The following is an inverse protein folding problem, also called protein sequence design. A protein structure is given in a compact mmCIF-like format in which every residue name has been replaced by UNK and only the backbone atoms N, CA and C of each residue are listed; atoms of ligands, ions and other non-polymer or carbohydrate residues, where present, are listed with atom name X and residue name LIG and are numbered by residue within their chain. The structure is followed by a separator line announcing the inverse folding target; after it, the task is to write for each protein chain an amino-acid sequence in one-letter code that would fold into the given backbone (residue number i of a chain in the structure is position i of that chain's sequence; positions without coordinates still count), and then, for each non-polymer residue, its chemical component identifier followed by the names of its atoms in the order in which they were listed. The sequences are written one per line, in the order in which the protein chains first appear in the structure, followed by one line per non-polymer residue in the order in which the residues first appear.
data_IF_223654704485
#
_entry.id   IF_223654704485
#
_cell.length_a   1.000
_cell.length_b   1.000
_cell.length_c   1.000
_cell.angle_alpha   90.00
_cell.angle_beta   90.00
_cell.angle_gamma   90.00
#
_symmetry.space_group_name_H-M   'P 1'
#
loop_
_entity.id
_entity.type
_entity.pdbx_description
1 polymer ?
#
# COMPACT_ATOMS: atom_id res chain seq x y z
N UNK A 1 20.66 -17.36 16.52
CA UNK A 1 19.17 -17.53 17.17
C UNK A 1 18.39 -17.97 15.96
N UNK A 2 17.92 -19.22 16.57
CA UNK A 2 17.22 -20.14 15.74
C UNK A 2 16.29 -19.97 14.65
N UNK A 3 16.43 -20.08 13.60
CA UNK A 3 15.11 -19.80 12.48
C UNK A 3 13.90 -20.25 13.05
N UNK A 4 13.34 -19.58 13.41
CA UNK A 4 11.55 -19.86 13.91
C UNK A 4 10.91 -19.54 13.02
N UNK A 5 10.50 -20.81 12.06
CA UNK A 5 9.19 -20.45 10.99
C UNK A 5 8.03 -20.33 11.46
N UNK A 6 7.38 -19.15 11.57
CA UNK A 6 6.40 -18.33 12.15
C UNK A 6 4.56 -19.15 11.49
N UNK A 7 4.70 -18.99 9.93
CA UNK A 7 3.92 -19.36 9.28
C UNK A 7 4.57 -20.62 7.82
N UNK A 8 3.52 -21.36 7.54
CA UNK A 8 4.00 -22.06 5.85
C UNK A 8 2.73 -21.16 5.16
N UNK A 9 2.76 -20.62 4.17
CA UNK A 9 2.34 -20.51 3.54
C UNK A 9 1.49 -21.85 2.82
N UNK A 10 0.04 -21.75 2.30
CA UNK A 10 -0.02 -22.64 1.26
C UNK A 10 0.22 -22.74 0.16
N UNK A 11 0.35 -23.46 -0.63
CA UNK A 11 0.68 -23.71 -2.31
C UNK A 11 0.09 -22.58 -2.68
N UNK A 12 0.22 -21.78 -3.61
CA UNK A 12 -0.34 -20.94 -4.54
C UNK A 12 -0.90 -19.65 -3.85
N UNK A 13 0.01 -18.97 -2.48
CA UNK A 13 -0.27 -18.07 -1.80
C UNK A 13 0.19 -16.65 -3.03
N UNK A 14 -0.55 -15.87 -3.19
CA UNK A 14 0.18 -14.59 -4.60
C UNK A 14 -0.16 -13.40 -3.32
N UNK A 15 -0.29 -13.26 -2.47
CA UNK A 15 0.26 -12.01 -2.05
C UNK A 15 -0.36 -12.81 -0.04
N UNK A 16 -0.11 -11.40 0.95
CA UNK A 16 -0.44 -11.55 1.60
C UNK A 16 0.10 -9.91 2.77
N UNK A 17 -0.68 -9.62 3.78
CA UNK A 17 -1.01 -8.68 4.69
C UNK A 17 -0.87 -8.93 5.69
N UNK A 18 -0.26 -8.23 6.73
CA UNK A 18 0.00 -8.22 8.37
C UNK A 18 -1.24 -7.30 8.80
N UNK A 19 -1.71 -7.91 9.89
CA UNK A 19 -2.79 -7.14 10.94
C UNK A 19 -1.86 -6.07 11.54
N UNK A 20 -3.12 -4.80 12.11
CA UNK A 20 -2.29 -3.82 12.66
C UNK A 20 -1.04 -3.83 13.91
N UNK A 21 -1.90 -5.02 14.63
CA UNK A 21 -1.06 -5.67 15.60
C UNK A 21 0.34 -6.74 15.42
N UNK A 22 0.56 -7.23 14.20
CA UNK A 22 1.56 -8.11 13.42
C UNK A 22 1.72 -9.19 14.21
N UNK A 23 0.48 -9.62 14.71
CA UNK A 23 0.26 -11.33 15.35
C UNK A 23 -0.96 -12.01 14.41
N UNK A 24 -1.58 -11.18 13.11
CA UNK A 24 -2.25 -12.35 12.51
C UNK A 24 -2.08 -12.00 10.77
N UNK A 25 -1.66 -13.23 10.11
CA UNK A 25 -1.19 -12.80 8.50
C UNK A 25 -2.73 -13.56 7.37
N UNK A 26 -2.89 -12.19 6.65
CA UNK A 26 -3.65 -12.91 5.51
C UNK A 26 -3.03 -13.38 4.51
N UNK A 27 -3.83 -14.25 4.09
CA UNK A 27 -2.84 -14.87 2.63
C UNK A 27 -4.08 -14.64 1.34
N UNK A 28 -3.87 -14.42 0.32
CA UNK A 28 -4.87 -14.64 -0.73
C UNK A 28 -3.78 -15.35 -1.61
N UNK A 29 -4.94 -16.00 -2.45
CA UNK A 29 -3.91 -17.35 -3.12
C UNK A 29 -5.14 -17.05 -4.76
N UNK A 30 -3.97 -18.09 -5.39
CA UNK A 30 -4.39 -17.98 -7.12
C UNK A 30 -5.88 -18.43 -7.17
N UNK A 31 -6.11 -19.46 -6.31
CA UNK A 31 -7.44 -20.05 -6.85
C UNK A 31 -8.47 -18.91 -5.79
N UNK A 32 -8.38 -18.13 -5.86
CA UNK A 32 -9.40 -17.06 -5.05
C UNK A 32 -9.93 -17.08 -3.58
N UNK A 33 -9.22 -18.14 -2.68
CA UNK A 33 -9.16 -18.51 -1.70
C UNK A 33 -8.18 -17.17 -0.38
N UNK A 34 -8.99 -17.12 0.73
CA UNK A 34 -8.25 -16.62 1.72
C UNK A 34 -7.49 -17.30 3.17
N UNK A 35 -6.65 -17.46 3.31
CA UNK A 35 -6.38 -17.72 4.64
C UNK A 35 -5.74 -17.03 5.75
N UNK A 36 -6.49 -17.12 7.03
CA UNK A 36 -5.93 -16.67 7.85
C UNK A 36 -4.69 -17.12 8.90
N UNK A 37 -3.95 -16.87 8.87
CA UNK A 37 -2.78 -17.22 10.19
C UNK A 37 -2.67 -16.70 11.70
N UNK A 38 -2.96 -17.45 12.86
CA UNK A 38 -3.37 -16.53 14.32
C UNK A 38 -1.62 -17.26 14.81
N UNK A 39 -0.29 -16.83 14.47
CA UNK A 39 0.98 -17.39 15.50
C UNK A 39 0.70 -18.89 15.18
N UNK A 40 0.31 -19.59 14.60
CA UNK A 40 0.49 -21.41 14.05
C UNK A 40 0.54 -21.37 12.97
N UNK A 41 1.43 -22.23 12.53
CA UNK A 41 1.46 -22.82 11.01
C UNK A 41 0.61 -22.95 10.12
N UNK A 42 -0.49 -23.48 10.80
CA UNK A 42 -1.93 -23.82 9.76
C UNK A 42 -2.89 -22.65 10.18
N UNK A 43 -3.59 -22.41 9.00
CA UNK A 43 -4.46 -21.19 9.05
C UNK A 43 -6.11 -21.81 10.08
N UNK A 44 -5.94 -19.99 10.39
CA UNK A 44 -7.37 -20.27 11.42
C UNK A 44 -8.52 -20.42 10.98
N UNK A 45 -8.32 -19.47 9.63
CA UNK A 45 -9.28 -20.11 8.83
C UNK A 45 -9.13 -19.52 7.54
N UNK A 46 -9.89 -20.58 6.41
CA UNK A 46 -10.07 -20.44 5.14
C UNK A 46 -11.41 -20.52 4.69
N UNK A 47 -11.58 -19.77 3.44
CA UNK A 47 -12.47 -19.24 2.96
C UNK A 47 -12.44 -19.15 1.10
N UNK A 48 -13.44 -19.30 0.77
CA UNK A 48 -13.48 -19.12 -0.90
C UNK A 48 -13.97 -17.35 -1.00
N UNK A 49 -13.04 -16.68 -1.21
CA UNK A 49 -13.48 -14.94 -1.14
C UNK A 49 -13.75 -14.59 -2.61
N UNK A 50 -12.71 -15.41 -4.06
CA UNK A 50 -13.37 -14.80 -4.90
C UNK A 50 -13.53 -16.33 -5.75
N UNK A 51 -13.40 -16.10 -7.01
CA UNK A 51 -13.61 -17.18 -8.07
C UNK A 51 -12.32 -17.23 -8.56
N UNK A 52 -11.49 -16.13 -9.08
CA UNK A 52 -9.97 -15.68 -9.56
C UNK A 52 -9.05 -15.25 -8.14
N UNK A 53 -7.63 -15.15 -8.75
CA UNK A 53 -6.71 -14.91 -8.06
C UNK A 53 -6.88 -13.78 -7.24
N UNK A 54 -6.49 -13.89 -5.92
CA UNK A 54 -6.77 -12.65 -4.80
C UNK A 54 -4.89 -11.96 -4.64
N UNK A 55 -5.37 -10.77 -5.72
CA UNK A 55 -3.89 -10.27 -6.11
C UNK A 55 -3.38 -9.15 -4.73
N UNK A 56 -4.14 -8.35 -4.14
CA UNK A 56 -3.72 -7.88 -2.61
C UNK A 56 -4.72 -8.32 -1.68
N UNK A 57 -4.16 -8.05 -0.53
CA UNK A 57 -5.15 -8.31 0.46
C UNK A 57 -4.87 -7.56 1.74
N UNK A 58 -6.04 -6.75 2.49
CA UNK A 58 -5.05 -5.74 3.27
C UNK A 58 -6.25 -5.24 4.36
N UNK A 59 -5.70 -5.44 5.58
CA UNK A 59 -6.49 -5.48 7.02
C UNK A 59 -6.98 -3.85 7.19
N UNK A 60 -8.27 -3.78 7.67
CA UNK A 60 -8.74 -2.62 8.11
C UNK A 60 -8.39 -2.49 9.42
N UNK A 61 -8.11 -1.00 10.13
CA UNK A 61 -8.04 -0.46 11.43
C UNK A 61 -8.55 -1.04 12.12
N UNK A 62 -7.77 -1.43 13.31
CA UNK A 62 -8.73 -2.23 14.48
C UNK A 62 -9.78 -1.62 15.29
N UNK A 63 -9.69 -0.18 15.07
CA UNK A 63 -11.02 0.22 15.74
C UNK A 63 -12.26 0.28 15.03
N UNK A 64 -12.31 -0.74 13.79
CA UNK A 64 -13.48 -1.29 13.07
C UNK A 64 -13.33 -2.93 12.68
N UNK A 65 -12.96 -3.71 13.78
CA UNK A 65 -13.54 -4.83 14.15
C UNK A 65 -12.08 -5.87 13.09
N UNK A 66 -12.54 -6.55 13.47
CA UNK A 66 -11.34 -7.38 12.20
C UNK A 66 -11.84 -8.03 10.87
N UNK A 67 -11.37 -7.08 10.15
CA UNK A 67 -11.74 -6.67 8.73
C UNK A 67 -10.78 -6.73 7.72
N UNK A 68 -10.79 -7.72 6.27
CA UNK A 68 -9.89 -7.66 5.44
C UNK A 68 -11.27 -6.56 3.97
N UNK A 69 -9.83 -6.23 3.37
CA UNK A 69 -10.12 -6.18 1.68
C UNK A 69 -9.39 -7.30 1.10
N UNK A 70 -9.83 -7.44 -0.41
CA UNK A 70 -9.52 -8.75 -0.63
C UNK A 70 -9.65 -7.68 -2.43
N UNK A 71 -9.16 -7.67 -3.04
CA UNK A 71 -8.91 -6.98 -4.36
C UNK A 71 -8.06 -8.50 -5.45
N UNK A 72 -9.25 -9.01 -6.32
CA UNK A 72 -9.14 -9.78 -7.18
C UNK A 72 -8.82 -9.49 -8.64
N UNK A 73 -8.57 -10.44 -9.07
CA UNK A 73 -7.60 -10.60 -10.74
C UNK A 73 -8.55 -10.11 -11.31
N UNK A 74 -10.26 -10.21 -11.32
CA UNK A 74 -11.39 -10.06 -12.02
C UNK A 74 -11.39 -8.13 -11.87
N UNK A 75 -10.41 -7.85 -11.37
CA UNK A 75 -10.57 -6.02 -10.75
C UNK A 75 -11.93 -5.73 -10.21
N UNK A 76 -12.38 -6.49 -9.07
CA UNK A 76 -13.38 -6.67 -8.41
C UNK A 76 -12.24 -6.53 -6.68
N UNK A 77 -13.22 -5.47 -5.82
CA UNK A 77 -12.75 -5.45 -4.44
C UNK A 77 -13.77 -5.99 -3.52
N UNK A 78 -13.46 -6.67 -2.34
CA UNK A 78 -14.42 -7.50 -1.82
C UNK A 78 -13.99 -6.93 0.13
N UNK A 79 -15.25 -6.52 0.51
CA UNK A 79 -15.13 -6.55 2.17
C UNK A 79 -15.46 -7.72 2.86
N UNK A 80 -14.22 -8.00 3.86
CA UNK A 80 -15.22 -9.12 4.49
C UNK A 80 -14.95 -9.02 6.16
N UNK A 81 -15.34 -9.16 7.09
CA UNK A 81 -15.71 -9.25 8.55
C UNK A 81 -15.35 -10.39 9.20
N UNK A 82 -14.82 -10.77 10.24
CA UNK A 82 -15.09 -11.67 11.20
C UNK A 82 -15.73 -11.57 12.05
N UNK A 83 -16.64 -12.91 12.12
CA UNK A 83 -17.53 -12.70 13.04
C UNK A 83 -17.72 -14.32 14.39
N UNK A 84 -16.81 -13.72 15.23
CA UNK A 84 -16.96 -14.80 16.13
C UNK A 84 -17.97 -14.86 16.97
N UNK A 85 -18.34 -15.76 17.27
CA UNK A 85 -19.56 -16.15 18.26
C UNK A 85 -19.27 -17.15 18.77
N UNK A 86 -19.28 -16.61 20.06
CA UNK A 86 -18.90 -17.73 21.42
C UNK A 86 -18.61 -19.43 21.31
N UNK A 87 -17.56 -20.28 21.85
CA UNK A 87 -17.41 -21.29 20.88
C UNK A 87 -17.54 -22.26 19.68
N UNK A 88 -17.44 -21.12 18.69
CA UNK A 88 -17.26 -21.34 17.69
C UNK A 88 -16.01 -20.93 16.82
N UNK A 89 -15.15 -21.72 15.83
CA UNK A 89 -14.52 -20.95 14.93
C UNK A 89 -15.23 -19.64 13.96
N UNK A 90 -14.29 -18.65 14.04
CA UNK A 90 -14.48 -17.22 13.41
C UNK A 90 -14.97 -17.66 11.82
N UNK A 91 -16.20 -16.93 11.37
CA UNK A 91 -16.42 -16.82 10.18
C UNK A 91 -16.62 -16.16 9.57
N UNK A 92 -16.21 -15.56 8.48
CA UNK A 92 -15.81 -14.61 7.22
C UNK A 92 -17.24 -13.98 6.54
N UNK A 93 -17.58 -13.26 7.16
CA UNK A 93 -19.10 -12.69 6.24
C UNK A 93 -18.53 -11.83 5.04
N UNK A 94 -18.57 -11.91 3.92
CA UNK A 94 -18.66 -10.64 2.74
C UNK A 94 -19.75 -9.71 3.41
N UNK A 95 -19.16 -8.65 3.21
CA UNK A 95 -20.15 -7.12 4.22
C UNK A 95 -20.54 -6.03 2.71
N UNK A 96 -18.86 -6.39 1.39
CA UNK A 96 -19.17 -5.25 0.42
C UNK A 96 -18.51 -5.72 -0.54
N UNK A 97 -18.97 -5.58 -2.05
CA UNK A 97 -18.24 -5.62 -3.04
C UNK A 97 -18.11 -3.99 -3.94
N UNK A 98 -16.96 -4.03 -4.02
CA UNK A 98 -16.67 -3.05 -5.54
C UNK A 98 -16.42 -3.04 -6.86
N UNK A 99 -16.99 -2.78 -8.01
CA UNK A 99 -16.70 -3.22 -8.69
C UNK A 99 -16.52 -1.65 -9.74
N UNK A 100 -15.03 -2.12 -10.53
CA UNK A 100 -14.95 -0.62 -11.37
C UNK A 100 -15.37 -0.40 -12.43
N UNK A 101 -16.75 -1.36 -12.78
CA UNK A 101 -17.72 -1.53 -14.00
C UNK A 101 -16.25 -1.48 -15.31
N UNK A 102 -15.99 -0.40 -16.22
CA UNK A 102 -14.96 -0.58 -16.82
C UNK A 102 -13.78 -1.03 -16.89
N UNK A 103 -12.83 -0.36 -15.64
CA UNK A 103 -11.57 -0.51 -15.15
C UNK A 103 -11.82 -1.14 -14.30
N UNK A 104 -10.44 -1.94 -14.08
CA UNK A 104 -10.13 -2.86 -12.70
C UNK A 104 -9.46 -2.06 -11.55
N UNK A 105 -9.97 -3.05 -10.15
CA UNK A 105 -9.29 -2.30 -9.40
C UNK A 105 -8.12 -3.01 -8.96
N UNK A 106 -6.79 -2.01 -9.15
CA UNK A 106 -5.54 -2.46 -9.24
C UNK A 106 -5.03 -2.12 -7.57
N UNK A 107 -5.15 -1.98 -6.93
CA UNK A 107 -4.99 -1.85 -5.50
C UNK A 107 -5.86 -0.89 -4.55
N UNK A 108 -5.67 -1.24 -3.51
CA UNK A 108 -6.69 -0.30 -2.05
C UNK A 108 -5.65 0.02 -1.19
N UNK A 109 -5.94 0.86 -0.01
CA UNK A 109 -5.20 1.40 1.35
C UNK A 109 -6.24 2.10 1.82
N UNK A 110 -6.48 1.57 3.51
CA UNK A 110 -7.20 2.74 4.20
C UNK A 110 -6.37 3.27 4.94
N UNK A 111 -7.18 4.14 5.39
CA UNK A 111 -6.73 5.91 5.82
C UNK A 111 -7.57 6.21 7.17
N UNK A 112 -6.87 6.69 8.07
CA UNK A 112 -7.62 6.79 9.49
C UNK A 112 -7.12 8.73 9.31
N UNK A 113 -8.46 8.41 9.82
CA UNK A 113 -8.81 10.34 10.20
C UNK A 113 -9.51 10.27 11.60
N UNK A 114 -9.30 11.69 12.07
CA UNK A 114 -9.60 11.50 13.82
C UNK A 114 -10.91 11.01 14.00
N UNK A 115 -12.21 11.47 12.70
CA UNK A 115 -13.34 11.36 12.54
C UNK A 115 -14.04 10.50 11.55
N UNK A 116 -13.02 9.95 11.34
CA UNK A 116 -13.52 8.57 9.85
C UNK A 116 -12.54 8.16 9.14
N UNK A 117 -12.89 6.76 8.82
CA UNK A 117 -12.13 5.96 8.21
C UNK A 117 -12.50 6.25 6.40
N UNK A 118 -11.30 6.25 5.59
CA UNK A 118 -11.05 6.77 4.71
C UNK A 118 -10.72 5.39 3.85
N UNK A 119 -10.60 4.98 2.65
CA UNK A 119 -10.43 3.98 1.52
C UNK A 119 -9.94 4.32 0.33
N UNK A 120 -8.54 4.56 0.11
CA UNK A 120 -8.32 4.68 -1.32
C UNK A 120 -8.42 3.74 -2.58
N UNK A 121 -8.53 3.43 -3.85
CA UNK A 121 -9.05 2.90 -3.95
C UNK A 121 -8.15 3.38 -6.03
N UNK A 122 -7.54 2.45 -6.58
CA UNK A 122 -6.52 2.60 -7.25
C UNK A 122 -7.13 1.80 -9.18
N UNK A 123 -7.09 2.57 -9.77
CA UNK A 123 -8.03 2.00 -10.99
C UNK A 123 -7.50 1.44 -12.23
N UNK A 124 -7.34 1.01 -13.17
CA UNK A 124 -6.52 0.49 -13.99
C UNK A 124 -6.40 1.29 -15.30
N UNK A 125 -7.46 2.72 -15.44
CA UNK A 125 -7.18 3.87 -16.46
C UNK A 125 -6.94 5.18 -15.52
N UNK A 126 -6.12 4.70 -14.62
CA UNK A 126 -5.35 6.19 -14.20
C UNK A 126 -6.48 6.44 -12.94
N UNK A 127 -7.67 6.41 -12.64
CA UNK A 127 -8.14 7.16 -11.42
C UNK A 127 -8.41 6.40 -10.01
N UNK A 128 -8.90 7.41 -9.51
CA UNK A 128 -8.12 6.95 -7.91
C UNK A 128 -9.25 7.26 -7.03
N UNK A 129 -10.13 6.81 -6.47
CA UNK A 129 -10.98 7.12 -5.81
C UNK A 129 -11.11 6.85 -4.33
N UNK A 130 -11.86 7.73 -3.57
CA UNK A 130 -11.36 8.02 -2.05
C UNK A 130 -12.86 7.93 -1.44
N UNK A 131 -13.05 6.89 -1.02
CA UNK A 131 -14.55 6.54 0.14
C UNK A 131 -14.10 6.82 1.43
N UNK A 132 -15.38 7.21 2.05
CA UNK A 132 -15.32 7.87 3.40
C UNK A 132 -16.83 6.52 3.71
N UNK A 133 -16.31 5.57 4.92
CA UNK A 133 -17.03 5.50 5.72
C UNK A 133 -18.18 5.97 6.72
N UNK A 134 -19.34 5.79 6.11
CA UNK A 134 -20.46 6.51 6.82
C UNK A 134 -21.07 5.84 8.08
N UNK A 135 -20.94 4.81 8.58
CA UNK A 135 -21.10 4.12 10.13
C UNK A 135 -20.05 3.32 10.39
N UNK A 136 -19.41 3.74 11.44
CA UNK A 136 -18.41 3.25 11.59
C UNK A 136 -18.51 0.91 12.08
N UNK A 137 -20.10 1.10 12.56
CA UNK A 137 -20.76 -0.37 12.75
C UNK A 137 -21.43 -1.07 11.65
N UNK A 138 -21.06 -0.57 10.44
CA UNK A 138 -21.94 -1.29 8.93
C UNK A 138 -21.29 -0.93 7.93
N UNK A 139 -20.10 -2.06 7.90
CA UNK A 139 -18.67 -1.91 6.87
C UNK A 139 -19.34 -2.09 5.22
N UNK A 140 -20.92 -1.65 5.14
CA UNK A 140 -21.48 -1.76 3.63
C UNK A 140 -21.85 -0.57 3.85
N UNK A 141 -21.55 0.49 4.08
CA UNK A 141 -22.54 1.71 4.72
C UNK A 141 -20.83 2.86 3.87
N UNK A 142 -20.34 2.88 2.50
CA UNK A 142 -20.00 3.18 2.10
C UNK A 142 -19.98 4.45 1.11
N UNK A 143 -19.33 5.70 1.40
CA UNK A 143 -19.76 6.71 -0.03
C UNK A 143 -18.40 7.50 -0.72
N UNK A 144 -18.70 7.73 -1.96
CA UNK A 144 -17.48 7.78 -2.87
C UNK A 144 -17.80 9.24 -2.31
N UNK A 145 -16.30 9.88 -1.71
CA UNK A 145 -15.74 11.06 -1.69
C UNK A 145 -15.13 12.28 -2.83
N UNK A 146 -14.12 11.54 -3.07
CA UNK A 146 -13.27 12.20 -4.39
C UNK A 146 -13.09 11.39 -5.07
N UNK A 147 -13.20 11.63 -6.84
CA UNK A 147 -12.61 10.81 -7.76
C UNK A 147 -11.37 11.80 -8.50
N UNK A 148 -10.03 11.43 -8.83
CA UNK A 148 -8.72 12.24 -8.64
C UNK A 148 -7.98 11.15 -9.68
N UNK A 149 -7.41 11.85 -10.13
CA UNK A 149 -6.38 11.71 -11.21
C UNK A 149 -4.87 11.66 -11.18
N UNK A 150 -4.50 10.99 -11.28
CA UNK A 150 -2.84 11.19 -10.67
C UNK A 150 -1.74 12.08 -12.46
N UNK A 151 -2.57 12.66 -12.55
CA UNK A 151 -1.73 13.34 -14.42
C UNK A 151 -1.04 14.31 -13.64
N UNK A 152 0.35 14.22 -14.66
CA UNK A 152 1.00 15.33 -14.61
C UNK A 152 0.96 16.55 -14.84
N UNK A 153 0.45 16.11 -16.32
CA UNK A 153 -0.18 17.53 -17.17
C UNK A 153 -1.51 17.32 -17.06
N UNK A 154 -2.46 18.08 -16.69
CA UNK A 154 -3.55 18.43 -16.65
C UNK A 154 -4.40 19.08 -18.29
N UNK A 155 -3.25 19.88 -18.79
CA UNK A 155 -3.38 20.60 -20.03
C UNK A 155 -3.37 19.73 -21.22
N UNK A 156 -2.63 18.68 -21.43
CA UNK A 156 -2.67 17.75 -22.79
C UNK A 156 -3.94 16.76 -22.82
N UNK A 157 -4.75 16.55 -23.86
CA UNK A 157 -5.50 15.79 -23.84
C UNK A 157 -5.12 14.32 -24.08
N UNK A 158 -4.61 13.81 -22.86
CA UNK A 158 -4.11 12.54 -22.87
C UNK A 158 -5.13 11.72 -22.79
N UNK A 159 -5.13 10.79 -23.31
CA UNK A 159 -5.85 9.33 -23.56
C UNK A 159 -6.16 8.41 -22.25
N UNK A 160 -7.24 7.82 -22.16
CA UNK A 160 -6.96 6.85 -21.04
C UNK A 160 -5.93 6.22 -20.77
N UNK A 161 -4.94 6.03 -19.70
CA UNK A 161 -3.72 4.97 -19.52
C UNK A 161 -4.53 3.60 -19.53
N UNK A 162 -3.19 2.52 -19.85
CA UNK A 162 -3.59 1.31 -19.61
C UNK A 162 -2.45 0.76 -17.86
N UNK A 163 -2.92 1.12 -16.45
CA UNK A 163 -2.27 0.78 -15.78
C UNK A 163 -1.93 -0.34 -15.08
N UNK A 164 -0.92 -1.21 -14.90
CA UNK A 164 -0.46 -2.75 -15.14
C UNK A 164 -0.84 -2.85 -13.70
N UNK A 165 0.11 -1.93 -12.75
CA UNK A 165 -0.49 -2.04 -11.27
C UNK A 165 -0.25 -1.00 -10.72
N UNK A 166 -0.58 -0.57 -9.67
CA UNK A 166 -0.36 0.57 -8.96
C UNK A 166 -0.02 0.25 -7.38
N UNK A 167 0.48 1.16 -6.68
CA UNK A 167 1.14 1.58 -5.22
C UNK A 167 0.59 2.48 -4.60
N UNK A 168 -0.07 1.83 -3.34
CA UNK A 168 -0.59 3.36 -2.79
C UNK A 168 0.03 3.15 -1.20
N UNK A 169 0.26 4.03 -0.72
CA UNK A 169 0.80 4.05 1.01
C UNK A 169 0.58 5.40 1.93
N UNK A 170 -0.36 4.92 2.69
CA UNK A 170 -0.97 6.06 3.74
C UNK A 170 -0.04 6.41 4.76
N UNK A 171 0.06 8.08 4.95
CA UNK A 171 1.03 8.30 6.14
C UNK A 171 0.03 7.68 7.39
N UNK A 172 1.26 7.60 8.02
CA UNK A 172 1.25 6.70 9.27
C UNK A 172 0.81 7.56 10.40
N UNK A 173 -0.03 7.47 11.06
CA UNK A 173 -0.97 8.32 11.81
C UNK A 173 0.09 9.52 12.62
N UNK A 174 -0.32 10.36 12.94
CA UNK A 174 0.39 11.51 13.63
C UNK A 174 -0.82 12.16 14.65
N UNK A 175 0.24 13.12 15.82
CA UNK A 175 -0.98 13.53 16.88
C UNK A 175 -1.49 14.64 15.69
N UNK A 176 -2.61 15.29 17.04
CA UNK A 176 -3.16 16.41 16.51
C UNK A 176 -2.89 17.54 15.70
N UNK A 177 -3.79 17.73 14.59
CA UNK A 177 -3.18 19.12 14.02
C UNK A 177 -2.44 18.67 12.49
N UNK A 178 -2.31 17.80 12.20
CA UNK A 178 -1.58 17.23 10.53
C UNK A 178 -3.10 16.59 9.86
N UNK A 179 -3.09 16.88 8.11
CA UNK A 179 -3.90 16.63 7.66
C UNK A 179 -3.45 15.46 6.81
N UNK A 180 -4.67 14.23 6.82
CA UNK A 180 -4.46 13.10 5.95
C UNK A 180 -3.69 13.36 4.66
N UNK A 181 -2.93 12.56 4.84
CA UNK A 181 -2.04 11.85 3.70
C UNK A 181 -2.12 10.84 2.73
N UNK A 182 -1.84 10.77 1.77
CA UNK A 182 -1.10 9.39 1.17
C UNK A 182 -0.44 9.79 -0.20
N UNK A 183 0.27 8.67 -0.21
CA UNK A 183 1.48 8.61 -1.35
C UNK A 183 0.54 7.43 -2.65
N UNK A 184 0.13 7.62 -4.15
CA UNK A 184 0.46 6.84 -5.24
C UNK A 184 1.33 7.19 -6.31
N UNK A 185 1.51 6.03 -6.65
CA UNK A 185 1.92 5.55 -7.89
C UNK A 185 1.94 4.38 -8.71
N UNK A 186 1.70 4.70 -10.11
CA UNK A 186 1.31 3.43 -11.33
C UNK A 186 2.54 3.04 -11.98
N UNK A 187 2.31 2.22 -12.32
CA UNK A 187 3.28 1.51 -13.63
C UNK A 187 2.44 1.52 -14.68
N UNK A 188 1.95 2.22 -15.81
CA UNK A 188 1.40 2.30 -17.55
C UNK A 188 2.38 2.45 -18.17
N UNK A 189 1.23 2.41 -19.12
CA UNK A 189 1.98 2.69 -20.45
C UNK A 189 1.90 4.03 -20.75
N UNK A 190 1.24 4.84 -20.48
CA UNK A 190 0.97 6.56 -20.16
C UNK A 190 2.53 7.05 -19.33
N UNK A 191 3.42 7.77 -19.67
CA UNK A 191 4.59 9.00 -18.57
C UNK A 191 4.05 9.26 -18.31
N UNK A 192 2.76 10.37 -18.38
CA UNK A 192 1.82 11.49 -17.39
C UNK A 192 1.42 10.79 -16.14
N UNK A 193 1.33 9.47 -15.76
CA UNK A 193 0.25 8.84 -14.60
C UNK A 193 1.23 8.19 -14.05
N UNK A 194 2.83 8.25 -14.29
CA UNK A 194 3.41 7.37 -13.67
C UNK A 194 4.35 7.69 -12.23
N UNK A 195 4.10 8.90 -12.15
CA UNK A 195 4.79 10.20 -11.50
C UNK A 195 4.40 9.69 -10.16
N UNK A 196 4.98 9.21 -9.42
CA UNK A 196 4.51 9.27 -7.80
C UNK A 196 4.25 10.94 -7.20
N UNK A 197 3.12 10.85 -6.52
CA UNK A 197 2.56 11.74 -5.77
C UNK A 197 1.91 11.59 -4.84
N UNK A 198 1.95 12.83 -3.83
CA UNK A 198 1.05 12.89 -2.53
C UNK A 198 0.49 13.70 -2.97
N UNK A 199 -1.23 13.02 -1.92
CA UNK A 199 -1.92 13.44 -1.81
C UNK A 199 -2.92 14.21 -0.31
N UNK A 200 -3.17 15.44 -0.66
CA UNK A 200 -3.26 15.56 1.40
C UNK A 200 -4.78 16.08 1.15
N UNK A 201 -5.17 16.06 2.09
CA UNK A 201 -6.71 16.12 2.11
C UNK A 201 -6.94 17.77 3.19
N UNK A 202 -7.62 18.35 2.72
CA UNK A 202 -7.93 20.23 2.50
C UNK A 202 -9.48 19.91 3.56
N UNK A 203 -9.16 19.86 4.79
CA UNK A 203 -10.29 19.61 5.80
C UNK A 203 -11.24 21.18 5.60
N UNK A 204 -10.66 22.34 5.54
CA UNK A 204 -11.49 23.28 5.60
C UNK A 204 -12.35 23.42 3.53
N UNK A 205 -12.04 22.85 2.83
CA UNK A 205 -13.13 22.72 1.67
C UNK A 205 -13.39 21.08 1.33
N UNK A 206 -13.14 20.66 1.98
CA UNK A 206 -13.18 18.95 2.27
C UNK A 206 -13.02 18.45 0.80
N UNK A 207 -11.68 18.30 0.21
CA UNK A 207 -11.21 17.69 -0.99
C UNK A 207 -9.67 17.43 -0.88
N UNK A 208 -9.41 16.56 -1.51
CA UNK A 208 -7.61 16.47 -2.07
C UNK A 208 -7.35 17.19 -2.76
N UNK A 209 -6.29 17.88 -2.64
CA UNK A 209 -5.28 18.36 -3.56
C UNK A 209 -3.82 17.30 -3.15
N UNK A 210 -3.09 17.60 -4.75
CA UNK A 210 -1.52 17.11 -5.56
C UNK A 210 -0.91 18.00 -4.01
N UNK A 211 -0.20 17.75 -3.50
CA UNK A 211 0.70 18.09 -2.53
C UNK A 211 1.99 18.46 -2.95
N UNK A 212 2.61 17.19 -3.49
CA UNK A 212 3.99 16.86 -4.01
C UNK A 212 3.87 15.92 -5.21
N UNK A 213 4.80 16.18 -6.07
CA UNK A 213 4.95 15.09 -7.36
C UNK A 213 6.55 14.90 -6.55
N UNK A 214 6.43 13.61 -6.58
CA UNK A 214 7.56 12.88 -6.00
C UNK A 214 8.97 12.39 -7.56
N UNK A 215 9.80 13.19 -7.37
CA UNK A 215 11.03 12.67 -8.85
C UNK A 215 11.39 14.15 -9.01
N UNK A 216 12.73 14.23 -9.48
CA UNK A 216 13.63 15.36 -10.25
C UNK A 216 13.09 15.05 -12.02
N UNK A 217 13.14 16.61 -12.14
CA UNK A 217 12.36 16.66 -13.38
C UNK A 217 13.07 15.59 -14.58
N UNK A 218 14.31 15.14 -14.41
CA UNK A 218 14.53 14.17 -15.41
C UNK A 218 14.07 12.36 -15.26
N UNK A 219 13.40 12.20 -14.15
CA UNK A 219 12.87 10.94 -13.86
C UNK A 219 11.35 11.14 -13.98
N UNK A 220 10.84 12.17 -14.62
CA UNK A 220 9.08 12.45 -14.90
C UNK A 220 8.85 11.18 -15.92
N UNK A 221 7.90 10.15 -15.00
CA UNK A 221 7.13 9.16 -16.28
C UNK A 221 8.08 7.99 -16.09
N UNK A 222 8.92 7.92 -15.07
CA UNK A 222 9.55 6.77 -14.62
C UNK A 222 8.02 5.69 -13.84
N UNK A 223 8.02 4.25 -14.46
CA UNK A 223 6.93 3.53 -13.94
C UNK A 223 7.26 3.42 -12.21
N UNK A 224 6.25 3.68 -11.32
CA UNK A 224 6.58 3.00 -10.16
C UNK A 224 6.36 1.57 -9.71
N UNK A 225 6.75 0.70 -9.21
CA UNK A 225 6.70 -0.61 -8.74
C UNK A 225 5.93 -0.92 -7.76
N UNK A 226 6.56 -0.19 -6.48
CA UNK A 226 5.87 -0.45 -4.94
C UNK A 226 6.36 0.97 -4.36
N UNK A 227 5.60 1.21 -3.28
CA UNK A 227 5.81 2.42 -2.40
C UNK A 227 5.77 2.04 -1.04
N UNK A 228 6.73 2.72 -0.30
CA UNK A 228 6.04 2.44 1.02
C UNK A 228 6.23 3.60 1.86
N UNK A 229 5.84 4.06 2.89
CA UNK A 229 5.59 5.04 3.52
C UNK A 229 5.82 4.58 5.28
N UNK A 230 7.10 5.37 5.24
CA UNK A 230 8.07 5.13 7.00
C UNK A 230 7.21 5.59 7.96
N UNK A 231 6.64 4.88 8.95
CA UNK A 231 6.37 5.89 10.50
C UNK A 231 7.44 6.27 10.82
N UNK A 232 6.55 7.71 11.39
CA UNK A 232 7.55 8.95 11.26
C UNK A 232 7.63 9.00 13.25
N UNK A 233 9.00 8.36 13.43
CA UNK A 233 9.26 8.80 14.80
C UNK A 233 9.70 9.60 15.42
N UNK A 234 9.86 10.40 15.55
CA UNK A 234 10.76 11.83 16.05
C UNK A 234 11.15 12.40 15.15
N UNK A 235 10.92 12.11 13.86
CA UNK A 235 12.20 12.70 12.25
C UNK A 235 11.21 14.20 12.06
N UNK A 236 11.79 15.14 11.68
CA UNK A 236 11.68 16.21 11.09
C UNK A 236 11.33 16.58 9.98
N UNK A 237 10.78 15.21 9.37
CA UNK A 237 10.13 14.77 7.82
C UNK A 237 9.87 13.55 8.05
N UNK A 238 8.71 13.44 6.87
CA UNK A 238 8.84 12.35 6.39
C UNK A 238 9.37 11.45 5.67
N UNK A 239 9.11 9.73 5.72
CA UNK A 239 10.51 9.41 4.87
C UNK A 239 9.57 8.35 3.94
N UNK A 240 9.57 8.79 2.78
CA UNK A 240 8.76 7.65 1.56
C UNK A 240 9.90 6.91 0.50
N UNK A 241 9.89 5.59 0.85
CA UNK A 241 10.42 4.58 -0.45
C UNK A 241 9.74 4.32 -1.58
N UNK A 242 10.52 4.56 -3.09
CA UNK A 242 9.68 4.80 -4.51
C UNK A 242 10.46 4.22 -4.94
N UNK A 243 10.31 2.77 -5.33
CA UNK A 243 10.72 1.63 -6.21
C UNK A 243 9.96 1.99 -7.55
N UNK A 244 11.29 2.35 -8.57
CA UNK A 244 10.95 2.38 -10.35
C UNK A 244 11.98 1.31 -10.92
N UNK A 245 12.83 1.57 -12.00
CA UNK A 245 13.21 0.82 -13.05
C UNK A 245 14.26 0.72 -12.68
N UNK A 246 14.92 2.38 -11.70
CA UNK A 246 16.07 2.48 -11.81
C UNK A 246 16.59 2.00 -10.32
N UNK A 247 16.33 2.05 -9.45
CA UNK A 247 16.32 0.91 -8.19
C UNK A 247 15.63 1.56 -7.00
N UNK A 248 15.47 1.76 -5.58
CA UNK A 248 14.52 2.69 -4.81
C UNK A 248 15.08 3.54 -4.28
N UNK A 249 14.71 5.06 -4.75
CA UNK A 249 14.64 5.89 -4.16
C UNK A 249 14.03 6.15 -2.42
N UNK A 250 14.50 7.06 -2.00
CA UNK A 250 14.31 6.89 -0.39
C UNK A 250 14.22 8.56 -0.50
N UNK A 251 13.05 9.00 -0.33
CA UNK A 251 12.74 10.53 -0.04
C UNK A 251 12.56 10.70 1.48
N UNK A 252 13.15 12.00 1.81
CA UNK A 252 12.69 13.33 2.85
C UNK A 252 11.75 14.03 2.15
N UNK A 253 10.40 14.59 3.20
CA UNK A 253 9.74 15.36 2.72
C UNK A 253 9.61 15.79 4.28
N UNK A 254 9.72 17.46 3.70
CA UNK A 254 9.66 18.69 5.22
C UNK A 254 8.35 19.04 5.71
N UNK A 255 7.77 19.26 6.58
CA UNK A 255 6.80 19.36 7.19
C UNK A 255 6.02 21.44 6.89
N UNK A 256 7.27 22.09 7.01
CA UNK A 256 7.00 23.24 6.56
C UNK A 256 7.20 23.14 5.26
N UNK A 257 6.31 24.67 4.18
CA UNK A 257 6.76 24.64 3.26
C UNK A 257 7.45 26.18 3.53
N UNK A 258 8.52 25.82 2.14
CA UNK A 258 9.41 26.96 1.77
C UNK A 258 8.61 28.27 1.59
N UNK A 259 9.61 29.11 1.49
CA UNK A 259 9.34 30.58 0.77
C UNK A 259 8.30 30.70 -0.42
N UNK A 260 8.68 29.61 -1.50
CA UNK A 260 7.62 29.74 -2.40
C UNK A 260 6.05 28.76 -2.00
N UNK A 261 5.93 28.45 -1.30
CA UNK A 261 4.84 27.33 -0.49
C UNK A 261 4.67 26.03 -1.03
N UNK A 262 5.81 25.34 -1.39
CA UNK A 262 5.98 24.20 -1.75
C UNK A 262 6.91 23.80 0.01
N UNK A 263 6.36 22.15 -0.07
CA UNK A 263 6.93 21.49 1.19
C UNK A 263 8.70 21.05 0.43
N UNK A 264 9.59 21.03 1.26
CA UNK A 264 10.98 20.55 0.97
C UNK A 264 10.86 19.07 0.68
N UNK A 265 11.22 19.09 -0.43
CA UNK A 265 11.56 17.52 -0.77
C UNK A 265 13.17 17.02 -1.56
N UNK A 266 13.84 15.99 -0.49
CA UNK A 266 15.29 15.64 -1.05
C UNK A 266 14.98 14.14 -1.15
N UNK A 267 16.20 13.54 -2.01
CA UNK A 267 15.99 12.46 -2.73
C UNK A 267 17.65 12.12 -1.62
N UNK A 268 17.42 11.82 -0.82
CA UNK A 268 18.68 11.28 0.35
C UNK A 268 19.13 9.91 -0.25
N UNK A 269 18.59 9.18 -0.84
CA UNK A 269 19.39 7.82 -1.13
C UNK A 269 18.92 7.51 -2.72
N UNK A 270 19.42 6.54 -3.80
CA UNK A 270 18.96 5.77 -4.78
C UNK A 270 19.98 4.65 -4.34
N UNK A 271 19.13 3.54 -3.89
CA UNK A 271 19.65 2.09 -3.59
C UNK A 271 19.39 1.24 -4.99
N UNK A 272 20.27 0.39 -5.27
CA UNK A 272 20.66 -0.23 -6.49
C UNK A 272 19.48 -1.38 -6.43
N UNK A 273 18.27 -1.41 -5.63
CA UNK A 273 17.32 -2.32 -6.05
C UNK A 273 17.32 -3.56 -6.12
N UNK A 274 16.79 -4.27 -7.36
CA UNK A 274 16.59 -5.56 -7.36
C UNK A 274 16.87 -5.87 -9.20
N UNK A 275 17.42 -6.83 -9.01
CA UNK A 275 17.95 -7.43 -10.56
C UNK A 275 16.39 -7.72 -11.65
N UNK A 276 15.77 -6.60 -11.47
CA UNK A 276 14.18 -6.28 -12.13
C UNK A 276 13.21 -5.80 -11.11
N UNK A 277 12.17 -5.78 -11.45
CA UNK A 277 11.53 -4.94 -10.75
C UNK A 277 11.18 -5.19 -9.16
N UNK A 278 10.82 -4.46 -8.56
CA UNK A 278 11.03 -4.13 -6.64
C UNK A 278 9.32 -4.71 -7.18
N UNK A 279 8.60 -5.72 -6.29
CA UNK A 279 7.50 -6.23 -6.02
C UNK A 279 7.02 -5.69 -5.31
N UNK A 280 7.33 -5.80 -3.63
CA UNK A 280 6.70 -4.91 -2.35
C UNK A 280 7.85 -3.72 -1.66
N UNK A 281 7.60 -2.51 -0.93
CA UNK A 281 8.42 -2.20 0.28
C UNK A 281 7.77 -2.37 1.32
N UNK A 282 8.27 -2.54 2.07
CA UNK A 282 7.92 -2.46 3.84
C UNK A 282 8.78 -1.86 4.71
N UNK A 283 8.47 -0.98 5.42
CA UNK A 283 9.18 -0.58 6.67
C UNK A 283 8.90 -0.61 7.82
N UNK A 284 9.80 -1.13 9.11
CA UNK A 284 9.67 -1.43 10.09
C UNK A 284 8.73 -0.53 10.93
N UNK A 285 8.44 -1.04 11.94
CA UNK A 285 7.45 -0.23 12.82
C UNK A 285 8.07 0.81 13.41
N UNK A 286 9.39 0.95 13.49
CA UNK A 286 10.54 2.30 13.56
C UNK A 286 10.58 3.34 12.77
N UNK A 287 10.27 3.18 11.38
CA UNK A 287 10.59 3.65 10.05
C UNK A 287 12.13 3.69 10.10
N UNK A 288 12.75 2.93 10.27
CA UNK A 288 14.46 2.73 10.28
C UNK A 288 15.16 2.02 8.99
N UNK A 289 14.56 0.58 9.03
CA UNK A 289 14.45 -0.42 8.17
C UNK A 289 13.69 -0.36 7.23
N UNK A 290 14.23 -0.58 5.97
CA UNK A 290 13.16 -0.63 4.47
C UNK A 290 13.46 -2.33 3.81
N UNK A 291 12.50 -2.82 4.02
CA UNK A 291 12.50 -4.20 3.58
C UNK A 291 12.20 -4.13 1.96
N UNK A 292 12.67 -4.88 1.22
CA UNK A 292 12.43 -4.86 -0.52
C UNK A 292 12.48 -6.14 -1.12
N UNK A 293 11.24 -6.20 -1.33
CA UNK A 293 11.46 -7.80 -2.54
C UNK A 293 11.30 -7.71 -4.13
N UNK A 294 12.02 -8.48 -4.44
CA UNK A 294 11.75 -8.47 -6.20
C UNK A 294 12.22 -9.36 -7.00
N UNK A 295 11.88 -9.76 -8.52
CA UNK A 295 11.85 -10.58 -9.67
C UNK A 295 13.13 -11.54 -9.32
N UNK A 296 14.33 -11.33 -8.56
CA UNK A 296 15.23 -12.35 -8.50
C UNK A 296 15.42 -13.19 -7.40
N UNK A 297 13.72 -13.01 -6.82
CA UNK A 297 13.68 -13.96 -5.51
C UNK A 297 14.59 -13.35 -4.56
N UNK A 298 15.24 -12.04 -4.32
CA UNK A 298 15.96 -11.97 -3.19
C UNK A 298 15.17 -10.99 -2.67
N UNK A 299 15.15 -11.05 -0.87
CA UNK A 299 15.04 -9.87 0.34
C UNK A 299 16.22 -9.43 0.82
N UNK A 300 15.88 -7.99 0.44
CA UNK A 300 17.21 -6.75 0.95
C UNK A 300 16.27 -5.99 1.90
N UNK A 301 17.48 -5.77 3.27
CA UNK A 301 17.20 -4.78 4.15
C UNK A 301 17.95 -3.73 4.12
N UNK A 302 17.56 -2.70 4.03
CA UNK A 302 18.32 -1.53 4.04
C UNK A 302 18.26 -0.40 5.27
N UNK A 303 19.03 0.19 5.79
CA UNK A 303 19.20 0.89 6.94
C UNK A 303 20.28 2.14 6.32
N UNK A 304 20.04 3.13 7.06
CA UNK A 304 20.88 4.54 7.45
C UNK A 304 21.65 4.20 8.41
N UNK A 305 22.97 4.49 8.21
CA UNK A 305 23.68 4.61 9.49
C UNK A 305 23.97 6.42 9.82
N UNK A 306 24.74 6.67 11.09
CA UNK A 306 24.08 7.86 11.77
C UNK A 306 24.84 9.14 10.91
N UNK A 307 25.40 8.68 9.80
CA UNK A 307 25.83 9.83 8.95
C UNK A 307 24.67 10.45 7.84
N UNK A 308 23.60 9.46 8.04
CA UNK A 308 22.15 9.10 7.30
C UNK A 308 22.84 7.95 5.21
N UNK A 309 23.71 7.94 5.32
CA UNK A 309 24.27 7.21 4.40
C UNK A 309 23.37 5.77 4.69
N UNK A 310 22.60 5.50 3.34
CA UNK A 310 21.92 4.08 3.34
C UNK A 310 23.01 2.89 3.00
N UNK A 311 22.69 1.52 3.36
CA UNK A 311 23.60 0.58 3.32
C UNK A 311 22.46 -0.74 3.28
N UNK A 312 22.98 -1.97 2.26
CA UNK A 312 22.18 -3.16 2.55
C UNK A 312 22.71 -3.59 3.85
N UNK A 313 21.55 -3.56 4.50
CA UNK A 313 22.27 -4.42 5.86
C UNK A 313 22.28 -6.37 5.80
N UNK A 314 21.30 -6.81 5.44
CA UNK A 314 21.13 -8.13 5.29
C UNK A 314 20.52 -7.82 3.32
N UNK A 315 20.52 -9.58 3.04
CA UNK A 315 20.05 -9.77 1.62
C UNK A 315 19.90 -11.58 2.30
N UNK A 316 18.58 -11.67 1.88
CA UNK A 316 17.69 -12.97 2.03
C UNK A 316 17.65 -13.91 0.71
N UNK A 317 18.24 -15.11 0.59
CA UNK A 317 18.02 -16.08 -1.17
C UNK A 317 16.91 -16.88 -0.69
N UNK A 318 15.73 -16.37 -1.37
CA UNK A 318 14.56 -17.07 -1.30
C UNK A 318 14.52 -17.98 -2.59
N UNK A 319 15.29 -18.12 -3.47
CA UNK A 319 15.16 -19.27 -4.56
C UNK A 319 15.69 -20.61 -3.93
N UNK A 320 15.58 -20.87 -3.02
CA UNK A 320 15.93 -22.53 -2.22
C UNK A 320 15.54 -22.98 -1.07
N UNK A 321 14.61 -23.79 -1.08
CA UNK A 321 14.41 -24.54 0.14
C UNK A 321 13.18 -25.74 -0.50
N UNK A 322 13.73 -26.13 -1.68
CA UNK A 322 13.45 -27.36 -2.51
C UNK A 322 14.06 -28.14 -2.25
N UNK A 323 14.75 -28.05 -1.39
CA UNK A 323 15.46 -30.00 -0.67
C UNK A 323 14.49 -31.04 0.06
#
# INVERSE_FOLDING_TARGET
MADQKVSQLGPGAACCGWNHCVRRLAAGAVDGSVSVYDSQPSPSSKWQAHEHAIVAVVWLPPDYGDAIACVCADGTLSLWEEIAEDDQLPIWRKCKVFEGGSSHILNVQFGLLLSSLKMVIAYSDGQVKVYELLDSLELDKWQLQAELQNITDPVSRIGKPACISASIAWSPRRGEGQQASFAIGFNSDSLNFNSCKIWEFEEAHQRWLPLIELGSPEDKGERVHALAWAPNIGRPYEMIAVATCKGIAVWHVGFNPESDGRLSTENVAVLPGHNGEVWQLEWDMGGMTLASTGVDGMVRLWQANLNGVWHEQAVLDCNGSHQ
#
